data_IF_096642418135
#
_entry.id   IF_096642418135
#
_cell.length_a   1.000
_cell.length_b   1.000
_cell.length_c   1.000
_cell.angle_alpha   90.00
_cell.angle_beta   90.00
_cell.angle_gamma   90.00
#
_symmetry.space_group_name_H-M   'P 1'
#
loop_
_entity.id
_entity.type
_entity.pdbx_description
1 polymer ?
#
# COMPACT_ATOMS: atom_id res chain seq x y z
N UNK A 1 -30.12 -2.54 23.10
CA UNK A 1 -30.10 -2.49 21.88
C UNK A 1 -29.16 -1.59 21.58
N UNK A 2 -28.03 -2.01 21.52
CA UNK A 2 -27.05 -1.63 20.77
C UNK A 2 -26.67 -0.84 19.19
N UNK A 3 -26.22 0.27 19.49
CA UNK A 3 -25.89 0.96 18.21
C UNK A 3 -24.59 0.38 17.52
N UNK A 4 -25.47 -0.87 16.83
CA UNK A 4 -24.33 -0.97 15.64
C UNK A 4 -24.18 -0.24 14.91
N UNK A 5 -23.13 0.76 15.00
CA UNK A 5 -22.36 1.77 14.06
C UNK A 5 -22.53 1.42 12.86
N UNK A 6 -23.76 1.19 12.21
CA UNK A 6 -23.36 1.42 10.53
C UNK A 6 -21.81 1.83 10.10
N UNK A 7 -20.96 0.66 9.88
CA UNK A 7 -19.88 0.51 9.17
C UNK A 7 -20.30 1.17 7.75
N UNK A 8 -19.97 2.35 7.55
CA UNK A 8 -20.21 2.87 5.64
C UNK A 8 -19.89 1.41 4.53
N UNK A 9 -21.34 0.77 4.42
CA UNK A 9 -21.60 -0.20 3.40
C UNK A 9 -20.61 -0.07 1.95
N UNK A 10 -19.62 -0.97 1.47
CA UNK A 10 -18.67 -0.92 0.69
C UNK A 10 -19.71 -0.90 -0.75
N UNK A 11 -20.84 -1.31 -0.76
CA UNK A 11 -22.04 -1.43 -2.12
C UNK A 11 -22.34 0.66 -1.77
N UNK A 12 -22.48 0.97 -0.97
CA UNK A 12 -22.78 2.99 -0.90
C UNK A 12 -21.53 3.25 -1.81
N UNK A 13 -20.39 2.90 -1.16
CA UNK A 13 -18.91 3.60 -2.29
C UNK A 13 -19.03 3.08 -3.72
N UNK A 14 -19.49 1.86 -4.12
CA UNK A 14 -18.96 1.68 -4.94
C UNK A 14 -20.33 1.97 -6.18
N UNK A 15 -21.55 2.51 -5.20
CA UNK A 15 -22.89 3.04 -6.07
C UNK A 15 -22.82 4.29 -6.82
N UNK A 16 -21.47 5.19 -6.06
CA UNK A 16 -21.16 6.50 -6.34
C UNK A 16 -20.23 6.18 -7.57
N UNK A 17 -19.92 5.47 -8.12
CA UNK A 17 -19.09 5.19 -9.17
C UNK A 17 -19.74 5.58 -10.29
N UNK A 18 -19.73 6.17 -11.42
CA UNK A 18 -20.49 6.63 -12.27
C UNK A 18 -20.58 5.79 -13.67
N UNK A 19 -21.34 5.21 -14.21
CA UNK A 19 -21.87 4.32 -14.85
C UNK A 19 -21.43 4.68 -16.05
N UNK A 20 -20.42 4.37 -17.02
CA UNK A 20 -20.57 4.96 -18.20
C UNK A 20 -21.41 4.73 -19.41
N UNK A 21 -22.08 3.38 -19.17
CA UNK A 21 -22.57 2.70 -19.93
C UNK A 21 -24.33 3.86 -20.59
N UNK A 22 -24.74 3.42 -21.27
CA UNK A 22 -26.22 3.72 -21.95
C UNK A 22 -26.55 3.35 -21.32
N UNK A 23 -28.13 3.69 -20.31
CA UNK A 23 -28.69 3.39 -19.61
C UNK A 23 -29.25 2.00 -20.22
N UNK A 24 -29.89 2.26 -21.30
CA UNK A 24 -31.02 1.38 -21.89
C UNK A 24 -30.68 0.08 -22.80
N UNK A 25 -28.76 0.07 -22.60
CA UNK A 25 -28.52 -1.23 -22.73
C UNK A 25 -27.37 -1.78 -20.87
N UNK A 26 -27.94 -1.18 -20.04
CA UNK A 26 -27.17 -1.70 -18.77
C UNK A 26 -28.77 -3.04 -18.29
N UNK A 27 -27.70 -4.16 -18.78
CA UNK A 27 -28.48 -5.44 -18.11
C UNK A 27 -28.06 -5.39 -16.55
N UNK A 28 -26.79 -5.77 -16.72
CA UNK A 28 -26.55 -5.72 -15.06
C UNK A 28 -26.17 -4.52 -14.31
N UNK A 29 -25.92 -3.76 -13.16
CA UNK A 29 -25.70 -2.79 -12.73
C UNK A 29 -24.16 -2.47 -12.53
N UNK A 30 -23.62 -1.86 -12.50
CA UNK A 30 -22.14 -1.58 -12.14
C UNK A 30 -21.64 -1.99 -10.80
N UNK A 31 -22.82 -1.21 -9.76
CA UNK A 31 -22.49 -1.61 -8.28
C UNK A 31 -22.34 -2.94 -8.27
N UNK A 32 -23.02 -3.63 -8.91
CA UNK A 32 -23.20 -5.30 -8.93
C UNK A 32 -21.99 -5.84 -9.78
N UNK A 33 -21.60 -5.61 -10.37
CA UNK A 33 -20.60 -6.11 -11.17
C UNK A 33 -19.33 -5.67 -10.29
N UNK A 34 -19.18 -4.40 -9.61
CA UNK A 34 -17.85 -3.99 -8.90
C UNK A 34 -17.90 -5.19 -7.68
N UNK A 35 -18.82 -5.25 -6.98
CA UNK A 35 -19.25 -6.14 -5.53
C UNK A 35 -19.38 -7.23 -5.75
N UNK A 36 -19.75 -8.32 -6.73
CA UNK A 36 -19.34 -9.74 -7.50
C UNK A 36 -17.59 -9.74 -7.53
N UNK A 37 -17.27 -8.39 -8.12
CA UNK A 37 -15.40 -9.09 -8.63
C UNK A 37 -14.79 -8.94 -6.89
N UNK A 38 -15.63 -8.40 -6.00
CA UNK A 38 -14.73 -7.97 -4.57
C UNK A 38 -14.92 -8.61 -4.52
N UNK A 39 -16.21 -9.93 -3.72
CA UNK A 39 -16.56 -11.01 -3.71
C UNK A 39 -16.19 -12.66 -3.93
N UNK A 40 -15.94 -12.48 -5.14
CA UNK A 40 -14.97 -13.15 -5.92
C UNK A 40 -13.51 -13.38 -5.53
N UNK A 41 -13.15 -12.54 -5.52
CA UNK A 41 -11.40 -12.25 -5.47
C UNK A 41 -11.19 -12.03 -3.86
N UNK A 42 -12.24 -11.73 -3.25
CA UNK A 42 -12.35 -12.42 -1.34
C UNK A 42 -11.76 -14.38 -1.45
N UNK A 43 -12.82 -14.61 -2.39
CA UNK A 43 -13.35 -16.15 -2.21
C UNK A 43 -11.73 -16.78 -2.86
N UNK A 44 -11.13 -16.25 -3.24
CA UNK A 44 -9.72 -16.60 -4.11
C UNK A 44 -10.02 -16.34 -5.59
N UNK A 45 -10.41 -15.87 -6.20
CA UNK A 45 -10.98 -15.66 -7.98
C UNK A 45 -9.72 -14.76 -8.63
N UNK A 46 -9.44 -15.44 -9.49
CA UNK A 46 -8.00 -14.49 -9.97
C UNK A 46 -8.34 -14.28 -11.62
N UNK A 47 -9.65 -14.70 -12.09
CA UNK A 47 -9.93 -14.45 -13.40
C UNK A 47 -11.47 -14.43 -14.14
N UNK A 48 -11.94 -13.69 -15.17
CA UNK A 48 -13.02 -13.34 -15.37
C UNK A 48 -13.98 -14.46 -15.42
N UNK A 49 -13.77 -15.94 -15.63
CA UNK A 49 -14.62 -16.87 -15.57
C UNK A 49 -14.83 -17.30 -14.11
N UNK A 50 -13.82 -17.74 -13.40
CA UNK A 50 -13.86 -17.71 -11.82
C UNK A 50 -14.80 -16.64 -11.02
N UNK A 51 -14.95 -15.58 -11.75
CA UNK A 51 -15.83 -14.46 -11.31
C UNK A 51 -16.96 -15.07 -11.29
N UNK A 52 -17.62 -15.02 -12.81
CA UNK A 52 -18.78 -15.71 -13.26
C UNK A 52 -19.18 -16.55 -12.85
N UNK A 53 -18.25 -17.81 -12.38
CA UNK A 53 -18.73 -19.38 -11.56
C UNK A 53 -19.05 -18.81 -10.40
N UNK A 54 -17.75 -17.94 -9.64
CA UNK A 54 -18.36 -17.72 -8.59
C UNK A 54 -19.89 -17.03 -8.45
N UNK A 55 -20.16 -15.78 -9.11
CA UNK A 55 -21.81 -15.19 -9.04
C UNK A 55 -22.55 -16.51 -9.48
N UNK A 56 -21.85 -17.06 -9.61
CA UNK A 56 -23.57 -18.48 -10.48
C UNK A 56 -23.32 -19.28 -9.20
N UNK A 57 -22.52 -19.69 -8.78
CA UNK A 57 -22.27 -20.39 -7.15
C UNK A 57 -22.99 -19.88 -5.69
N UNK A 58 -22.97 -18.21 -5.85
CA UNK A 58 -23.17 -17.51 -4.40
C UNK A 58 -24.40 -16.68 -5.51
N UNK A 59 -25.19 -16.51 -6.05
CA UNK A 59 -26.55 -15.63 -6.38
C UNK A 59 -27.33 -15.14 -5.48
N UNK A 60 -27.57 -16.07 -4.68
CA UNK A 60 -28.61 -16.00 -3.98
C UNK A 60 -28.00 -14.79 -2.32
N UNK A 61 -26.67 -15.14 -1.90
CA UNK A 61 -25.91 -14.55 -1.55
C UNK A 61 -25.73 -13.34 -1.59
N UNK A 62 -25.42 -12.96 -2.75
CA UNK A 62 -24.94 -11.87 -3.38
C UNK A 62 -26.42 -10.88 -3.47
N UNK A 63 -27.61 -11.13 -3.70
CA UNK A 63 -29.13 -10.71 -3.47
C UNK A 63 -29.28 -10.25 -2.19
N UNK A 64 -28.41 -10.57 -1.08
CA UNK A 64 -28.44 -9.98 -0.01
C UNK A 64 -27.96 -8.21 0.24
N UNK A 65 -27.42 -8.16 -0.63
CA UNK A 65 -26.72 -7.11 -1.34
C UNK A 65 -27.12 -5.86 -2.03
N UNK A 66 -27.02 -6.25 -3.37
CA UNK A 66 -27.53 -5.94 -4.45
C UNK A 66 -28.82 -6.64 -5.22
N UNK A 67 -29.03 -5.91 -6.56
CA UNK A 67 -30.41 -6.37 -6.82
C UNK A 67 -29.65 -7.84 -7.80
N UNK A 68 -28.72 -7.96 -8.30
CA UNK A 68 -29.07 -8.98 -9.30
C UNK A 68 -29.95 -9.46 -10.41
N UNK A 69 -31.43 -8.36 -10.65
CA UNK A 69 -32.28 -8.73 -11.07
C UNK A 69 -31.91 -9.40 -12.22
N UNK A 70 -31.23 -9.01 -13.68
CA UNK A 70 -30.46 -9.97 -14.58
C UNK A 70 -29.92 -11.10 -14.70
N UNK A 71 -29.58 -11.29 -13.14
CA UNK A 71 -28.24 -12.45 -12.41
C UNK A 71 -27.11 -12.11 -12.68
N UNK A 72 -26.33 -13.02 -13.26
CA UNK A 72 -24.80 -13.00 -13.33
C UNK A 72 -24.29 -12.48 -14.60
N UNK A 73 -23.75 -11.54 -14.84
CA UNK A 73 -22.92 -11.27 -15.48
C UNK A 73 -21.43 -12.35 -16.44
N UNK A 74 -21.77 -12.18 -17.77
CA UNK A 74 -20.66 -13.41 -17.89
C UNK A 74 -19.23 -12.62 -17.94
N UNK A 75 -18.51 -13.98 -18.77
CA UNK A 75 -16.78 -13.56 -18.29
C UNK A 75 -16.56 -12.13 -19.31
N UNK A 76 -17.18 -12.18 -20.30
CA UNK A 76 -16.73 -11.21 -21.35
C UNK A 76 -17.61 -9.81 -21.10
N UNK A 77 -18.87 -10.17 -20.55
CA UNK A 77 -19.10 -8.48 -20.09
C UNK A 77 -18.61 -8.25 -18.76
N UNK A 78 -17.97 -8.84 -17.51
CA UNK A 78 -17.22 -8.46 -17.07
C UNK A 78 -15.81 -7.89 -17.44
N UNK A 79 -15.35 -8.64 -18.34
CA UNK A 79 -13.81 -8.19 -19.13
C UNK A 79 -13.96 -7.07 -19.63
N UNK A 80 -15.14 -6.37 -20.42
CA UNK A 80 -15.19 -5.18 -20.98
C UNK A 80 -15.79 -4.54 -20.34
N UNK A 81 -16.82 -4.23 -18.84
CA UNK A 81 -17.11 -3.59 -18.26
C UNK A 81 -15.58 -3.34 -17.36
N UNK A 82 -15.13 -3.66 -16.83
CA UNK A 82 -14.15 -3.89 -15.90
C UNK A 82 -13.13 -2.79 -16.69
N UNK A 83 -12.64 -3.30 -17.98
CA UNK A 83 -12.06 -2.47 -19.10
C UNK A 83 -12.05 -1.04 -19.13
N UNK A 84 -13.40 -0.27 -18.81
CA UNK A 84 -13.90 0.96 -19.42
C UNK A 84 -14.61 1.72 -18.05
N UNK A 85 -14.46 1.01 -16.77
CA UNK A 85 -14.46 1.83 -15.60
C UNK A 85 -13.32 2.47 -15.72
N UNK A 86 -14.17 3.78 -15.26
CA UNK A 86 -12.96 5.12 -15.17
C UNK A 86 -12.25 4.90 -14.10
N UNK A 87 -10.88 4.88 -13.88
CA UNK A 87 -9.55 3.97 -12.71
C UNK A 87 -9.19 5.06 -12.02
N UNK A 88 -9.75 6.14 -11.95
CA UNK A 88 -9.93 7.12 -10.94
C UNK A 88 -11.13 7.75 -10.16
N UNK A 89 -11.89 7.44 -11.02
CA UNK A 89 -13.27 7.45 -10.51
C UNK A 89 -13.53 6.08 -9.35
N UNK A 90 -12.78 5.14 -9.34
CA UNK A 90 -12.68 3.91 -9.04
C UNK A 90 -11.84 4.17 -7.65
N UNK A 91 -10.85 4.58 -7.92
CA UNK A 91 -9.50 5.17 -6.87
C UNK A 91 -10.48 6.07 -5.90
N UNK A 92 -10.68 6.82 -6.29
CA UNK A 92 -11.78 7.98 -5.29
C UNK A 92 -12.70 7.13 -4.25
N UNK A 93 -13.53 6.31 -5.11
CA UNK A 93 -14.11 5.92 -4.18
C UNK A 93 -14.16 4.76 -2.68
N UNK A 94 -12.54 4.38 -3.23
CA UNK A 94 -12.04 3.67 -2.60
C UNK A 94 -11.43 4.24 -1.33
N UNK A 95 -10.79 5.06 -1.98
CA UNK A 95 -10.16 6.44 -0.62
C UNK A 95 -11.19 7.00 0.41
N UNK A 96 -12.38 7.27 -0.21
CA UNK A 96 -13.36 7.95 0.39
C UNK A 96 -14.10 6.56 1.39
N UNK A 97 -13.95 5.01 0.81
CA UNK A 97 -14.37 4.18 1.63
C UNK A 97 -13.46 4.18 2.62
N UNK A 98 -12.54 3.91 2.29
CA UNK A 98 -11.15 4.21 3.47
C UNK A 98 -11.16 4.78 4.04
N UNK A 99 -11.31 6.18 4.22
CA UNK A 99 -11.46 6.94 5.07
C UNK A 99 -12.53 7.26 6.18
N UNK A 100 -13.60 6.13 5.53
CA UNK A 100 -14.57 6.12 6.34
C UNK A 100 -14.90 4.81 7.39
N UNK A 101 -13.75 3.85 6.82
CA UNK A 101 -13.91 2.75 7.68
C UNK A 101 -12.48 3.36 8.43
N UNK A 102 -11.01 4.03 8.37
CA UNK A 102 -10.06 3.88 9.14
C UNK A 102 -10.30 5.53 9.94
N UNK A 103 -10.12 5.57 10.78
CA UNK A 103 -9.07 6.88 10.96
C UNK A 103 -7.91 6.34 11.17
N UNK A 104 -7.08 7.85 10.92
CA UNK A 104 -5.39 7.41 10.94
C UNK A 104 -5.08 7.85 12.34
N UNK A 105 -4.28 6.90 13.29
CA UNK A 105 -4.27 7.29 14.38
C UNK A 105 -2.39 8.17 14.46
N UNK A 106 -3.05 9.40 15.31
CA UNK A 106 -1.65 10.35 15.55
C UNK A 106 -0.46 9.31 15.65
N UNK A 107 0.79 9.61 14.86
CA UNK A 107 1.99 8.89 14.66
C UNK A 107 2.29 8.26 14.10
N UNK A 108 0.57 7.51 13.61
CA UNK A 108 0.88 6.67 12.90
C UNK A 108 1.65 6.64 11.65
N UNK A 109 1.97 5.35 11.63
CA UNK A 109 3.75 5.12 10.49
C UNK A 109 2.76 4.80 8.92
N UNK A 110 3.13 5.66 8.33
CA UNK A 110 2.42 5.55 6.60
C UNK A 110 3.10 5.13 5.59
N UNK A 111 3.29 3.76 4.87
CA UNK A 111 4.53 3.58 4.60
C UNK A 111 3.94 3.93 2.93
N UNK A 112 4.51 4.79 1.78
CA UNK A 112 4.52 5.18 0.53
C UNK A 112 5.51 4.27 -0.45
N UNK A 113 4.80 3.16 -0.88
CA UNK A 113 5.86 2.42 -2.03
C UNK A 113 5.32 2.11 -3.26
N UNK A 114 6.37 1.50 -4.43
CA UNK A 114 6.02 1.40 -5.68
C UNK A 114 5.72 -0.51 -6.27
N UNK A 115 4.56 -0.81 -6.76
CA UNK A 115 4.90 -2.25 -7.08
C UNK A 115 4.57 -1.82 -8.73
N UNK A 116 5.18 -3.00 -9.02
CA UNK A 116 5.29 -2.95 -10.87
C UNK A 116 3.76 -4.71 -10.76
N UNK A 117 2.98 -4.59 -11.72
CA UNK A 117 2.28 -5.29 -11.83
C UNK A 117 2.93 -5.84 -13.38
N UNK A 118 3.73 -7.43 -12.95
CA UNK A 118 4.28 -8.00 -14.07
C UNK A 118 3.46 -8.62 -15.31
N UNK A 119 2.33 -9.25 -14.55
CA UNK A 119 1.66 -10.12 -15.60
C UNK A 119 0.72 -9.19 -16.67
N UNK A 120 0.39 -7.80 -16.33
CA UNK A 120 -0.01 -6.65 -17.20
C UNK A 120 0.43 -5.98 -18.53
N UNK A 121 1.91 -6.38 -19.05
CA UNK A 121 2.87 -6.14 -19.74
C UNK A 121 1.76 -7.03 -20.93
N UNK A 122 1.84 -5.53 -22.31
CA UNK A 122 1.20 -6.64 -23.64
C UNK A 122 2.40 -6.19 -24.35
N UNK A 123 3.10 -7.80 -24.70
CA UNK A 123 4.41 -7.38 -25.91
C UNK A 123 3.34 -7.24 -27.44
N UNK A 124 2.37 -7.02 -28.08
CA UNK A 124 2.07 -7.42 -28.90
C UNK A 124 1.14 -5.93 -29.48
N UNK A 125 0.88 -4.59 -28.05
CA UNK A 125 0.58 -3.77 -28.19
C UNK A 125 1.31 -2.67 -27.91
N UNK A 126 2.60 -3.25 -27.75
CA UNK A 126 4.11 -2.07 -27.12
C UNK A 126 3.54 -1.54 -25.40
N UNK A 127 2.85 -2.10 -25.04
CA UNK A 127 2.05 -1.82 -23.46
C UNK A 127 3.27 -2.12 -22.18
N UNK A 128 3.94 -1.33 -21.60
CA UNK A 128 4.35 -2.26 -20.61
C UNK A 128 3.84 -2.29 -19.29
N UNK A 129 4.33 -2.70 -18.64
CA UNK A 129 3.82 -3.30 -17.10
C UNK A 129 3.52 -1.77 -16.66
N UNK A 130 2.11 -1.99 -16.08
CA UNK A 130 1.47 -1.14 -15.06
C UNK A 130 2.25 -1.13 -13.35
N UNK A 131 2.82 0.36 -13.63
CA UNK A 131 3.15 0.49 -11.94
C UNK A 131 2.39 0.94 -11.10
N UNK A 132 2.19 0.72 -10.25
CA UNK A 132 1.12 1.00 -9.38
C UNK A 132 1.99 2.12 -7.80
N UNK A 133 1.47 3.11 -7.32
CA UNK A 133 2.17 3.36 -5.94
C UNK A 133 0.91 3.17 -4.86
N UNK A 134 1.34 2.70 -3.53
CA UNK A 134 0.20 2.34 -2.58
C UNK A 134 0.50 3.08 -1.30
N UNK A 135 -0.61 3.50 -0.64
CA UNK A 135 -0.16 4.02 0.65
C UNK A 135 -0.61 2.92 1.70
N UNK A 136 0.05 2.69 2.48
CA UNK A 136 -0.45 1.24 3.48
C UNK A 136 -0.36 1.80 4.85
N UNK A 137 -0.99 1.60 5.85
CA UNK A 137 -1.08 1.87 7.21
C UNK A 137 -0.21 0.72 7.42
N UNK A 138 0.88 1.17 8.24
CA UNK A 138 1.65 -0.10 8.98
C UNK A 138 1.23 -0.64 10.87
N UNK A 139 0.41 0.40 11.20
CA UNK A 139 -0.64 -0.27 12.22
C UNK A 139 -1.62 -0.95 11.85
N UNK A 140 -2.77 -0.72 10.97
CA UNK A 140 -3.91 -0.80 11.04
C UNK A 140 -3.63 -2.18 9.54
N UNK A 141 -2.58 -2.21 9.11
CA UNK A 141 -1.98 -3.55 8.21
C UNK A 141 -3.12 -3.52 6.85
N UNK A 142 -3.55 -2.30 6.68
CA UNK A 142 -4.12 -1.69 5.47
C UNK A 142 -3.61 -0.81 4.30
N UNK A 143 -4.55 -0.67 3.29
CA UNK A 143 -4.11 0.02 1.97
C UNK A 143 -5.03 1.49 1.76
N UNK A 144 -4.09 1.75 2.37
CA UNK A 144 -5.50 3.55 1.88
C UNK A 144 -6.01 4.34 0.84
N UNK A 145 -4.52 3.87 -0.24
CA UNK A 145 -5.21 4.23 -1.56
C UNK A 145 -3.86 3.96 -2.39
N UNK A 146 -4.46 4.02 -3.84
CA UNK A 146 -2.94 3.87 -4.17
C UNK A 146 -3.47 4.21 -6.04
N UNK A 147 -2.45 4.77 -6.52
CA UNK A 147 -1.96 5.91 -7.87
C UNK A 147 -1.21 5.06 -9.18
N UNK A 148 -1.68 4.54 -10.35
CA UNK A 148 -0.80 4.25 -11.45
C UNK A 148 -0.05 5.57 -11.67
N UNK A 149 1.18 5.11 -11.64
CA UNK A 149 2.10 6.14 -12.67
C UNK A 149 1.84 6.18 -13.90
N UNK A 150 2.19 7.49 -14.59
CA UNK A 150 1.42 7.62 -16.08
C UNK A 150 2.99 6.91 -16.52
N UNK A 151 2.17 6.44 -18.08
CA UNK A 151 3.37 6.07 -19.34
C UNK A 151 4.16 6.49 -19.19
N UNK A 152 5.72 6.39 -19.21
CA UNK A 152 6.92 6.93 -19.42
C UNK A 152 7.01 7.81 -18.00
N UNK A 153 6.48 7.28 -16.62
CA UNK A 153 6.80 8.39 -15.61
C UNK A 153 7.30 7.41 -14.71
N UNK A 154 7.33 7.99 -13.61
CA UNK A 154 7.84 6.87 -11.93
C UNK A 154 6.90 7.20 -10.87
N UNK A 155 7.67 6.81 -10.24
CA UNK A 155 6.97 6.80 -8.36
C UNK A 155 7.05 8.34 -8.09
N UNK A 156 7.83 9.41 -8.41
CA UNK A 156 7.79 10.59 -8.33
C UNK A 156 6.93 11.46 -8.82
N UNK A 157 6.27 11.15 -9.77
CA UNK A 157 4.58 11.99 -10.17
C UNK A 157 2.97 10.88 -10.00
N UNK A 158 3.68 10.36 -9.16
CA UNK A 158 2.41 9.64 -8.55
C UNK A 158 1.94 9.52 -7.43
N UNK A 159 3.28 9.94 -6.64
CA UNK A 159 3.38 10.12 -5.01
C UNK A 159 2.36 11.37 -4.54
N UNK A 160 2.50 12.51 -5.48
CA UNK A 160 1.71 14.04 -4.75
C UNK A 160 0.37 13.60 -5.04
N UNK A 161 0.18 12.91 -6.31
CA UNK A 161 -1.20 12.54 -6.55
C UNK A 161 -1.77 11.62 -5.42
N UNK A 162 -1.31 10.73 -5.40
CA UNK A 162 -1.61 9.73 -4.16
C UNK A 162 -1.58 10.57 -3.00
N UNK A 163 -0.88 11.58 -2.30
CA UNK A 163 -1.17 12.25 -0.94
C UNK A 163 -2.36 13.42 -1.15
N UNK A 164 -2.58 13.35 -1.93
CA UNK A 164 -4.16 14.38 -2.35
C UNK A 164 -5.22 13.86 -1.70
N UNK A 165 -5.20 12.59 -2.52
CA UNK A 165 -6.63 11.60 -1.97
C UNK A 165 -6.41 10.97 -0.72
N UNK A 166 -5.33 11.10 0.35
CA UNK A 166 -5.56 10.93 1.68
C UNK A 166 -5.44 11.81 2.84
N UNK A 167 -6.12 11.48 3.96
CA UNK A 167 -6.28 12.07 5.46
C UNK A 167 -4.77 11.80 6.13
N UNK A 168 -3.73 12.43 6.20
CA UNK A 168 -2.61 12.06 6.59
C UNK A 168 -2.46 12.77 8.09
N UNK A 169 -2.92 13.82 8.60
CA UNK A 169 -3.21 14.21 9.62
C UNK A 169 -2.40 13.78 10.85
N UNK A 170 -1.61 14.38 11.15
CA UNK A 170 -0.45 13.74 12.72
C UNK A 170 0.42 12.72 12.17
N UNK A 171 0.11 11.88 10.80
CA UNK A 171 0.89 10.94 10.48
C UNK A 171 2.56 11.04 10.16
N UNK A 172 3.27 9.88 10.27
CA UNK A 172 4.82 9.96 9.71
C UNK A 172 4.63 8.95 8.67
N UNK A 173 4.82 9.45 7.42
CA UNK A 173 5.36 9.41 6.43
C UNK A 173 6.46 8.67 5.53
N UNK A 174 7.03 7.74 5.48
CA UNK A 174 7.95 6.97 4.68
C UNK A 174 8.08 6.77 3.90
N UNK A 175 8.50 6.57 3.18
CA UNK A 175 9.29 6.89 1.45
C UNK A 175 10.66 6.37 0.82
N UNK A 176 10.45 5.84 0.24
CA UNK A 176 11.90 5.07 -0.72
C UNK A 176 12.66 6.23 -0.84
N UNK A 177 14.00 6.23 -1.25
CA UNK A 177 15.08 7.16 -1.93
C UNK A 177 14.54 7.62 -3.14
N UNK A 178 13.36 7.20 -3.96
CA UNK A 178 13.39 7.65 -5.62
C UNK A 178 12.36 8.40 -4.88
N UNK A 179 11.96 8.48 -3.69
CA UNK A 179 10.33 9.66 -3.41
C UNK A 179 10.88 10.64 -2.55
N UNK A 180 12.40 10.53 -1.98
CA UNK A 180 13.24 11.66 -1.81
C UNK A 180 13.34 12.74 -2.63
N UNK A 181 12.31 13.16 -2.52
CA UNK A 181 12.21 14.71 -3.01
C UNK A 181 11.49 16.14 -2.57
N UNK A 182 12.32 17.46 -2.57
CA UNK A 182 11.95 18.50 -1.54
C UNK A 182 10.32 19.18 -1.50
N UNK A 183 9.67 18.83 -3.28
CA UNK A 183 8.04 18.94 -3.33
C UNK A 183 7.53 17.70 -2.80
N UNK A 184 7.89 16.93 -3.12
CA UNK A 184 6.61 15.39 -1.98
C UNK A 184 7.04 15.95 -0.52
N UNK A 185 8.11 15.77 -0.15
CA UNK A 185 8.92 16.66 1.53
C UNK A 185 7.54 17.41 2.18
N UNK A 186 7.49 19.25 0.75
CA UNK A 186 6.99 20.15 1.00
C UNK A 186 5.01 19.18 1.38
N UNK A 187 4.86 18.94 -0.11
CA UNK A 187 3.34 17.98 0.04
C UNK A 187 3.14 17.02 1.25
N UNK A 188 3.97 17.03 1.83
CA UNK A 188 3.86 15.77 3.28
C UNK A 188 3.37 16.78 4.62
N UNK A 189 3.92 17.85 4.48
CA UNK A 189 3.68 18.94 5.82
C UNK A 189 2.41 19.41 5.52
N UNK A 190 2.41 19.47 3.79
CA UNK A 190 1.17 20.83 3.40
C UNK A 190 -0.35 19.75 4.06
N UNK A 191 -0.17 18.02 4.18
CA UNK A 191 -1.19 17.30 5.04
C UNK A 191 -1.35 17.16 6.49
N UNK A 192 -0.32 18.27 7.04
CA UNK A 192 -0.53 18.22 8.29
C UNK A 192 0.10 16.78 8.69
N UNK A 193 1.37 16.07 8.00
CA UNK A 193 1.87 15.24 8.51
C UNK A 193 3.54 15.46 8.23
N UNK A 194 4.17 14.69 9.01
CA UNK A 194 5.39 14.10 8.94
C UNK A 194 5.90 13.77 7.86
N UNK A 195 7.46 13.82 7.45
CA UNK A 195 8.05 12.62 6.53
C UNK A 195 9.26 12.13 7.16
N UNK A 196 8.94 10.65 6.82
CA UNK A 196 11.00 10.13 6.89
C UNK A 196 11.28 9.69 5.49
N UNK A 197 12.40 10.21 4.84
CA UNK A 197 12.33 9.74 3.76
C UNK A 197 14.15 9.45 3.56
N UNK A 198 13.88 8.15 2.85
CA UNK A 198 15.38 7.32 2.82
C UNK A 198 16.41 7.95 2.28
N UNK A 199 17.63 8.69 2.12
CA UNK A 199 18.19 9.30 1.23
C UNK A 199 19.08 8.36 0.59
N UNK A 200 19.71 8.52 -0.92
CA UNK A 200 20.58 7.78 -1.92
C UNK A 200 21.39 8.99 -2.46
N UNK A 201 22.18 8.61 -3.39
CA UNK A 201 23.07 8.74 -4.33
C UNK A 201 22.46 10.10 -5.53
N UNK A 202 20.89 9.66 -5.07
CA UNK A 202 20.03 10.58 -6.05
C UNK A 202 19.77 11.62 -5.50
N UNK A 203 20.38 11.99 -4.42
CA UNK A 203 19.99 13.24 -3.46
C UNK A 203 22.26 13.69 -2.98
N UNK A 204 22.74 14.26 -3.88
CA UNK A 204 24.13 13.91 -3.65
C UNK A 204 24.84 14.52 -2.29
N UNK A 205 24.29 15.84 -2.75
CA UNK A 205 24.30 16.98 -1.72
C UNK A 205 24.31 16.58 -0.04
N UNK A 206 23.03 15.96 0.10
CA UNK A 206 22.56 14.66 1.30
C UNK A 206 23.18 13.98 1.84
N UNK A 207 23.69 12.98 0.48
CA UNK A 207 25.15 12.13 1.05
C UNK A 207 26.12 12.19 1.24
N UNK A 208 26.62 13.55 0.59
CA UNK A 208 27.58 14.51 1.07
C UNK A 208 28.03 14.69 2.72
N UNK A 209 27.08 15.49 2.71
CA UNK A 209 26.93 15.72 4.40
C UNK A 209 27.04 14.66 5.16
N UNK A 210 25.95 13.78 4.51
CA UNK A 210 25.94 12.55 5.87
C UNK A 210 27.00 11.74 5.84
N UNK A 211 27.51 11.76 5.03
CA UNK A 211 29.25 11.07 5.06
C UNK A 211 30.36 11.84 5.77
N UNK A 212 30.33 13.29 5.79
CA UNK A 212 30.98 14.47 6.54
C UNK A 212 30.36 14.48 8.07
N UNK A 213 28.97 14.36 8.22
CA UNK A 213 28.70 14.65 9.75
C UNK A 213 28.82 13.09 10.65
N UNK A 214 28.60 11.70 9.84
CA UNK A 214 28.30 10.56 10.30
C UNK A 214 29.57 9.92 10.04
N UNK A 215 30.83 10.00 9.96
CA UNK A 215 31.77 8.75 9.58
C UNK A 215 31.74 7.90 10.46
N UNK A 216 31.94 6.27 9.65
CA UNK A 216 31.81 5.27 10.28
C UNK A 216 32.46 4.77 11.92
N UNK A 217 33.54 5.81 11.76
CA UNK A 217 34.40 5.77 13.24
C UNK A 217 33.25 6.12 14.29
N UNK A 218 32.42 7.17 13.90
CA UNK A 218 31.85 8.21 15.19
C UNK A 218 30.28 7.55 15.20
N UNK A 219 29.86 6.74 13.99
CA UNK A 219 28.79 5.89 14.21
C UNK A 219 28.76 4.69 15.06
N UNK A 220 29.56 4.08 15.44
CA UNK A 220 29.76 3.08 16.04
C UNK A 220 30.42 3.76 17.73
N UNK A 221 30.44 4.65 17.67
CA UNK A 221 30.89 5.33 18.88
C UNK A 221 29.94 6.72 19.44
N UNK A 222 29.26 6.58 18.98
CA UNK A 222 28.25 7.88 19.19
C UNK A 222 27.23 8.11 20.41
N UNK A 223 27.80 9.11 21.13
CA UNK A 223 27.64 9.50 22.18
C UNK A 223 25.67 10.26 22.37
N UNK A 224 25.08 10.52 21.45
CA UNK A 224 23.83 11.17 21.00
C UNK A 224 22.75 9.91 21.48
N UNK A 225 21.50 10.36 20.85
CA UNK A 225 20.75 9.63 21.16
C UNK A 225 20.71 8.38 20.07
N UNK A 226 20.83 7.16 20.57
CA UNK A 226 21.10 5.96 19.98
C UNK A 226 20.39 4.80 20.43
N UNK A 227 19.88 3.98 19.47
CA UNK A 227 19.42 2.37 19.85
C UNK A 227 19.75 1.44 18.93
N UNK A 228 19.98 0.11 19.79
CA UNK A 228 20.57 -0.61 19.17
C UNK A 228 19.52 -1.85 18.63
N UNK A 229 19.32 -2.57 18.13
CA UNK A 229 18.90 -3.90 17.39
C UNK A 229 19.20 -5.04 17.22
N UNK A 230 18.80 -6.02 18.08
CA UNK A 230 19.81 -7.50 17.60
C UNK A 230 19.05 -8.59 17.36
N UNK A 231 18.85 -9.12 16.06
CA UNK A 231 17.84 -10.40 15.61
C UNK A 231 18.55 -11.26 15.23
N UNK A 232 17.56 -12.32 15.26
CA UNK A 232 18.12 -13.84 15.34
C UNK A 232 17.25 -14.34 14.64
N UNK A 233 17.15 -14.82 13.19
CA UNK A 233 15.78 -15.61 12.11
C UNK A 233 16.76 -16.22 11.05
N UNK A 234 16.42 -17.67 11.59
CA UNK A 234 16.89 -18.92 10.86
C UNK A 234 18.62 -19.12 10.31
N UNK A 235 19.31 -18.73 11.31
CA UNK A 235 20.72 -19.13 11.66
C UNK A 235 20.94 -17.61 10.61
N UNK A 236 20.95 -16.73 10.54
CA UNK A 236 21.12 -15.10 10.60
C UNK A 236 21.21 -14.37 11.33
N UNK A 237 21.79 -13.72 12.17
CA UNK A 237 22.39 -12.86 13.27
C UNK A 237 22.55 -11.17 12.32
N UNK A 238 21.37 -10.04 12.92
CA UNK A 238 21.35 -9.33 12.08
C UNK A 238 21.45 -8.20 13.13
N UNK A 239 22.52 -6.85 13.86
CA UNK A 239 22.63 -5.69 14.22
C UNK A 239 22.94 -4.66 13.27
N UNK A 240 21.62 -3.92 14.16
CA UNK A 240 20.84 -2.38 13.64
C UNK A 240 21.48 -1.86 14.60
N UNK A 241 22.05 -0.23 14.44
CA UNK A 241 22.88 0.83 15.07
C UNK A 241 21.62 1.80 14.31
N UNK A 242 21.16 2.36 15.76
CA UNK A 242 20.08 3.60 14.80
C UNK A 242 20.62 4.47 15.79
N UNK A 243 20.82 5.74 14.55
CA UNK A 243 21.50 7.01 15.49
C UNK A 243 20.71 8.34 14.98
N UNK A 244 20.07 8.99 15.73
CA UNK A 244 19.69 9.95 15.37
C UNK A 244 20.01 11.38 15.56
N UNK A 245 20.26 12.82 15.37
CA UNK A 245 20.65 13.45 15.82
C UNK A 245 19.44 14.95 15.06
N UNK A 246 19.76 16.45 15.67
CA UNK A 246 19.06 17.37 15.34
C UNK A 246 20.20 17.72 14.07
N UNK A 247 19.67 18.57 13.01
CA UNK A 247 20.04 19.38 11.91
C UNK A 247 21.32 19.90 12.13
N UNK A 248 22.64 19.20 12.30
CA UNK A 248 24.09 19.50 12.06
C UNK A 248 25.09 20.64 11.66
N UNK A 249 25.75 21.15 11.64
CA UNK A 249 26.39 22.25 10.79
C UNK A 249 26.49 22.27 9.29
N UNK A 250 26.90 20.58 8.87
CA UNK A 250 26.91 19.99 7.51
C UNK A 250 25.49 20.34 6.80
N UNK A 251 24.19 19.65 7.24
CA UNK A 251 22.97 20.36 7.27
C UNK A 251 22.33 21.51 7.31
N UNK A 252 23.07 22.53 7.47
CA UNK A 252 22.56 24.01 7.73
C UNK A 252 21.60 24.35 6.44
N UNK A 253 22.66 24.29 5.71
CA UNK A 253 21.91 24.82 4.46
C UNK A 253 21.16 24.37 3.85
N UNK A 254 21.56 23.17 3.69
CA UNK A 254 20.36 22.10 3.03
C UNK A 254 18.87 21.86 3.91
N UNK A 255 19.20 22.60 4.92
CA UNK A 255 17.64 22.24 6.01
C UNK A 255 16.92 23.73 5.46
N UNK A 256 17.20 24.89 4.85
CA UNK A 256 16.92 26.03 4.24
C UNK A 256 15.96 25.05 2.45
N UNK A 257 16.44 23.86 2.06
CA UNK A 257 15.89 23.82 0.88
C UNK A 257 14.74 22.58 1.08
N UNK A 258 14.80 21.67 2.05
CA UNK A 258 14.03 20.45 2.70
C UNK A 258 13.47 21.42 3.11
N UNK A 259 12.48 21.91 2.99
CA UNK A 259 10.95 22.29 3.93
C UNK A 259 10.95 21.20 5.52
N UNK A 260 10.72 22.25 6.97
CA UNK A 260 10.69 21.40 7.85
C UNK A 260 11.84 20.45 8.38
N UNK A 261 12.84 20.21 7.97
CA UNK A 261 14.10 19.61 8.46
C UNK A 261 14.27 19.52 9.74
N UNK A 262 14.64 18.72 10.60
CA UNK A 262 14.62 18.64 12.17
C UNK A 262 15.38 17.54 12.25
N UNK A 263 15.17 16.48 11.60
CA UNK A 263 15.83 15.71 11.85
C UNK A 263 16.74 14.62 11.45
N UNK A 264 17.93 14.32 11.14
CA UNK A 264 18.57 13.42 10.35
C UNK A 264 18.97 12.19 11.14
N UNK A 265 19.07 10.69 10.46
CA UNK A 265 19.37 9.66 10.89
C UNK A 265 19.95 8.33 10.19
N UNK A 266 20.39 7.47 10.68
CA UNK A 266 21.38 6.81 10.19
C UNK A 266 21.08 5.45 10.97
N UNK A 267 20.99 4.38 9.60
CA UNK A 267 20.99 3.03 10.11
C UNK A 267 22.00 2.39 9.63
N UNK A 268 23.02 1.58 10.22
CA UNK A 268 23.97 0.62 10.09
C UNK A 268 23.67 -0.68 10.63
N UNK A 269 23.65 -1.21 9.20
CA UNK A 269 22.94 -2.82 9.78
C UNK A 269 24.15 -3.57 9.55
N UNK A 270 24.99 -4.48 10.37
CA UNK A 270 25.53 -5.72 10.32
C UNK A 270 25.20 -6.88 9.85
N UNK A 271 25.04 -7.80 9.08
CA UNK A 271 24.91 -9.01 9.20
C UNK A 271 25.60 -10.05 9.02
N UNK A 272 25.43 -11.35 9.42
CA UNK A 272 26.04 -12.35 9.44
C UNK A 272 25.26 -13.52 10.03
N UNK A 273 25.71 -14.79 8.69
CA UNK A 273 25.35 -16.15 8.23
C UNK A 273 25.80 -16.95 8.88
N UNK A 274 25.30 -17.77 9.85
CA UNK A 274 26.14 -19.22 10.21
C UNK A 274 27.20 -18.61 10.92
N UNK A 275 28.58 -19.20 10.97
CA UNK A 275 29.73 -18.75 11.06
C UNK A 275 30.77 -18.06 10.17
N UNK A 276 30.08 -17.52 9.38
CA UNK A 276 30.89 -17.04 8.27
C UNK A 276 31.10 -15.35 8.46
N UNK A 277 32.22 -14.78 8.10
CA UNK A 277 32.77 -13.30 8.33
C UNK A 277 31.74 -12.24 7.77
N UNK A 278 31.65 -11.76 8.78
CA UNK A 278 30.54 -10.30 8.73
C UNK A 278 30.16 -9.51 7.45
N UNK A 279 29.38 -9.43 6.58
CA UNK A 279 29.81 -8.45 5.68
C UNK A 279 29.80 -7.38 5.71
N UNK A 280 30.47 -6.18 5.10
CA UNK A 280 30.71 -5.03 5.06
C UNK A 280 29.69 -4.10 5.20
N UNK A 281 29.29 -3.58 6.59
CA UNK A 281 28.24 -2.97 6.97
C UNK A 281 26.75 -1.98 5.71
N UNK A 282 26.06 -2.50 6.17
CA UNK A 282 25.28 -1.72 5.00
C UNK A 282 24.69 -0.24 5.55
N UNK A 283 24.73 0.81 4.86
CA UNK A 283 24.63 2.17 6.21
C UNK A 283 23.32 2.28 5.13
N UNK A 284 22.03 2.96 5.70
CA UNK A 284 21.04 3.74 5.29
C UNK A 284 21.10 4.83 6.06
N UNK A 285 20.85 6.28 5.32
CA UNK A 285 20.80 7.36 5.67
C UNK A 285 18.96 7.95 5.75
N UNK A 286 18.76 8.62 6.44
CA UNK A 286 17.39 9.59 6.60
C UNK A 286 17.33 10.71 6.95
N UNK A 287 16.02 11.75 6.54
CA UNK A 287 15.60 13.18 6.69
C UNK A 287 14.09 13.09 7.20
N UNK A 288 14.02 13.62 8.31
CA UNK A 288 12.99 13.55 9.14
C UNK A 288 12.20 15.17 9.22
N UNK A 289 11.03 15.44 9.18
CA UNK A 289 10.89 16.65 9.58
C UNK A 289 9.96 16.42 11.17
N UNK A 290 9.82 15.17 11.41
CA UNK A 290 9.34 14.91 13.03
C UNK A 290 10.53 14.86 13.95
N UNK A 291 10.30 15.34 14.94
CA UNK A 291 11.79 14.94 15.93
C UNK A 291 11.70 13.92 17.01
N UNK A 292 12.24 13.24 15.91
CA UNK A 292 12.42 11.08 16.26
C UNK A 292 13.82 10.97 16.68
N UNK A 293 13.34 10.29 18.02
CA UNK A 293 14.27 9.64 18.67
C UNK A 293 14.96 8.39 17.83
N UNK A 294 16.10 7.94 18.27
CA UNK A 294 16.79 6.74 17.63
C UNK A 294 16.12 5.13 17.39
N UNK A 295 14.78 4.79 18.80
CA UNK A 295 14.01 3.95 18.87
C UNK A 295 12.83 4.16 17.56
N UNK A 296 12.48 5.80 17.89
CA UNK A 296 11.54 6.13 17.05
C UNK A 296 11.57 5.93 15.59
N UNK A 297 12.79 5.90 14.80
CA UNK A 297 13.39 5.98 13.81
C UNK A 297 13.59 4.69 13.49
N UNK A 298 14.12 3.27 14.24
CA UNK A 298 13.80 2.04 14.02
C UNK A 298 12.52 1.48 13.72
N UNK A 299 11.63 1.75 14.55
CA UNK A 299 9.83 1.43 14.47
C UNK A 299 9.62 1.56 12.65
N UNK A 300 9.96 3.19 12.60
CA UNK A 300 9.49 3.39 11.31
C UNK A 300 10.09 3.17 10.07
N UNK A 301 11.39 2.64 10.27
CA UNK A 301 12.27 2.47 9.29
C UNK A 301 11.49 0.83 9.06
N UNK A 302 11.60 0.01 9.83
CA UNK A 302 10.69 -1.16 10.12
C UNK A 302 9.61 -1.21 9.36
N UNK A 303 8.93 -0.56 10.05
CA UNK A 303 7.09 -0.36 9.31
C UNK A 303 7.23 0.17 8.20
N UNK A 304 8.22 0.63 7.48
CA UNK A 304 8.08 1.18 6.22
C UNK A 304 8.24 -0.16 5.25
N UNK A 305 9.05 -1.36 5.55
CA UNK A 305 9.19 -2.84 5.21
C UNK A 305 7.96 -3.45 4.94
N UNK A 306 6.96 -3.23 6.40
CA UNK A 306 5.74 -4.24 6.11
C UNK A 306 5.16 -3.75 4.31
N UNK A 307 5.05 -2.28 3.91
CA UNK A 307 4.76 -2.33 2.68
C UNK A 307 5.35 -3.72 1.67
N UNK A 308 6.60 -3.73 1.92
CA UNK A 308 6.76 -5.26 0.75
C UNK A 308 6.56 -6.42 1.95
N UNK A 309 6.42 -7.05 2.77
CA UNK A 309 6.35 -8.09 3.67
C UNK A 309 5.43 -8.27 3.53
N UNK A 310 4.01 -7.21 3.79
CA UNK A 310 2.64 -7.57 4.81
C UNK A 310 1.50 -7.19 2.93
N UNK A 311 1.85 -6.24 2.40
CA UNK A 311 0.83 -6.14 1.14
C UNK A 311 1.60 -6.76 0.03
N UNK A 312 2.75 -6.38 -0.90
CA UNK A 312 3.47 -7.18 -2.00
C UNK A 312 3.09 -8.14 -2.21
N UNK A 313 4.04 -8.90 -0.74
CA UNK A 313 4.35 -10.42 -1.02
C UNK A 313 2.34 -11.12 -1.06
N UNK A 314 1.29 -10.26 -0.01
CA UNK A 314 -0.11 -10.83 0.24
C UNK A 314 -0.70 -11.13 -1.28
N UNK A 315 -0.17 -9.93 -2.09
CA UNK A 315 -0.52 -9.63 -3.49
C UNK A 315 -0.18 -10.75 -4.11
N UNK A 316 1.29 -11.02 -4.04
CA UNK A 316 1.73 -11.97 -5.00
C UNK A 316 1.26 -13.27 -4.97
N UNK A 317 1.72 -13.51 -3.49
CA UNK A 317 1.50 -15.36 -3.23
C UNK A 317 0.09 -15.44 -2.96
N UNK A 318 -1.02 -14.67 -2.20
CA UNK A 318 -2.05 -14.94 -1.85
C UNK A 318 -3.41 -14.90 -3.20
N UNK A 319 -3.29 -13.55 -3.60
CA UNK A 319 -3.82 -12.96 -4.92
C UNK A 319 -3.51 -13.00 -6.10
N UNK A 320 -2.12 -13.44 -6.29
CA UNK A 320 -1.44 -13.85 -7.15
C UNK A 320 -1.57 -12.91 -8.21
N UNK A 321 -1.02 -11.76 -7.76
CA UNK A 321 -1.29 -10.33 -8.86
C UNK A 321 -0.18 -10.43 -10.28
N UNK A 322 0.91 -10.84 -9.64
CA UNK A 322 2.19 -10.87 -10.68
C UNK A 322 1.49 -11.93 -11.84
N UNK A 323 1.01 -12.92 -11.64
CA UNK A 323 0.56 -14.36 -12.54
C UNK A 323 -0.77 -13.38 -13.34
N UNK A 324 -1.42 -12.85 -13.05
CA UNK A 324 -2.21 -12.01 -13.84
C UNK A 324 -2.01 -11.41 -14.71
N UNK A 325 -2.91 -11.87 -16.20
CA UNK A 325 -2.43 -11.63 -17.68
C UNK A 325 -3.25 -10.53 -18.15
N UNK A 326 -4.43 -10.28 -17.69
CA UNK A 326 -5.34 -9.08 -17.51
C UNK A 326 -4.39 -8.15 -18.09
N UNK A 327 -4.82 -7.52 -19.04
CA UNK A 327 -4.05 -6.02 -19.51
C UNK A 327 -5.16 -5.50 -20.56
N UNK A 328 -6.54 -5.64 -20.72
CA UNK A 328 -7.51 -4.69 -21.52
C UNK A 328 -7.86 -3.18 -20.89
N UNK A 329 -7.47 -2.45 -21.68
CA UNK A 329 -7.84 -1.07 -20.87
C UNK A 329 -7.36 -0.57 -19.85
N UNK A 330 -8.26 -0.27 -18.60
CA UNK A 330 -7.77 -0.32 -17.44
C UNK A 330 -7.79 -1.32 -16.57
N UNK A 331 -8.57 -2.48 -17.18
CA UNK A 331 -9.00 -3.77 -16.38
C UNK A 331 -8.15 -4.24 -15.50
N UNK A 332 -6.65 -3.62 -15.66
CA UNK A 332 -5.43 -4.12 -14.88
C UNK A 332 -5.32 -3.78 -13.66
N UNK A 333 -5.53 -2.40 -13.76
CA UNK A 333 -5.86 -0.91 -12.69
C UNK A 333 -6.92 -1.09 -11.88
N UNK A 334 -8.08 -1.47 -12.46
CA UNK A 334 -9.11 -1.83 -11.83
C UNK A 334 -9.20 -2.84 -10.90
N UNK A 335 -9.31 -4.22 -11.50
CA UNK A 335 -9.14 -5.70 -10.56
C UNK A 335 -7.66 -5.38 -9.38
N UNK A 336 -5.97 -4.46 -10.09
CA UNK A 336 -5.62 -4.69 -8.62
C UNK A 336 -6.14 -3.40 -7.76
N UNK A 337 -7.35 -2.83 -7.91
CA UNK A 337 -7.95 -2.29 -6.50
C UNK A 337 -8.84 -2.96 -6.15
N UNK A 338 -9.78 -3.95 -6.55
CA UNK A 338 -10.41 -4.96 -6.00
C UNK A 338 -9.74 -6.03 -5.54
N UNK A 339 -8.34 -6.16 -5.96
CA UNK A 339 -7.74 -6.98 -5.10
C UNK A 339 -6.96 -6.46 -3.54
N UNK A 340 -6.82 -4.99 -3.69
CA UNK A 340 -6.65 -4.18 -2.26
C UNK A 340 -7.95 -3.93 -1.64
N UNK A 341 -9.11 -3.87 -2.11
CA UNK A 341 -10.44 -4.10 -1.34
C UNK A 341 -10.52 -5.56 -0.58
N UNK A 342 -10.49 -6.47 -1.57
CA UNK A 342 -10.67 -7.97 -0.88
C UNK A 342 -9.51 -7.70 -0.12
N UNK A 343 -8.18 -7.62 -0.28
CA UNK A 343 -7.12 -7.90 1.18
C UNK A 343 -7.43 -6.97 2.26
N UNK A 344 -7.57 -5.23 2.28
CA UNK A 344 -8.05 -5.25 3.70
C UNK A 344 -9.18 -5.57 4.21
N UNK A 345 -10.13 -6.13 3.88
CA UNK A 345 -11.53 -6.96 4.21
C UNK A 345 -10.90 -8.03 4.83
N UNK A 346 -9.76 -9.16 4.20
CA UNK A 346 -9.33 -10.27 4.72
C UNK A 346 -8.36 -9.94 5.53
N UNK A 347 -7.75 -9.17 5.86
CA UNK A 347 -6.72 -8.48 6.68
C UNK A 347 -7.75 -8.19 8.81
N UNK A 348 -8.91 -7.06 8.02
CA UNK A 348 -9.65 -6.66 9.47
C UNK A 348 -10.35 -7.99 10.11
N UNK A 349 -10.80 -9.01 9.01
CA UNK A 349 -11.02 -10.30 9.90
C UNK A 349 -10.30 -10.63 10.62
N UNK A 350 -10.36 -10.84 12.06
CA UNK A 350 -9.29 -11.01 13.15
C UNK A 350 -9.82 -12.12 13.73
N UNK A 351 -10.72 -12.72 13.89
CA UNK A 351 -11.53 -14.03 14.96
C UNK A 351 -10.90 -15.46 14.09
N UNK A 352 -10.85 -15.23 12.79
CA UNK A 352 -10.26 -16.77 12.52
C UNK A 352 -8.91 -16.06 12.02
N UNK A 353 -7.73 -16.97 13.16
CA UNK A 353 -6.42 -17.08 13.32
C UNK A 353 -6.18 -17.71 12.16
N UNK A 354 -5.94 -17.42 10.38
CA UNK A 354 -5.81 -17.58 9.53
C UNK A 354 -4.59 -17.14 8.41
N UNK A 355 -4.04 -17.64 7.42
CA UNK A 355 -3.28 -16.84 6.70
C UNK A 355 -4.30 -16.36 5.44
N UNK A 356 -4.01 -15.15 5.18
CA UNK A 356 -4.91 -14.91 3.29
C UNK A 356 -5.92 -16.27 2.75
N UNK A 357 -4.63 -16.85 2.16
CA UNK A 357 -5.48 -17.70 1.43
C UNK A 357 -6.26 -19.02 2.35
N UNK A 358 -5.77 -19.18 3.58
CA UNK A 358 -6.62 -20.29 4.08
C UNK A 358 -8.25 -19.48 4.40
N UNK A 359 -8.22 -17.93 4.83
CA UNK A 359 -9.09 -17.17 4.78
C UNK A 359 -9.79 -16.98 3.62
N UNK A 360 -9.60 -16.98 2.49
CA UNK A 360 -10.36 -16.84 1.41
C UNK A 360 -10.84 -18.51 0.88
N UNK A 361 -9.98 -19.94 1.32
CA UNK A 361 -10.77 -20.83 0.91
C UNK A 361 -12.13 -21.10 1.76
N UNK A 362 -11.99 -20.28 3.30
CA UNK A 362 -13.16 -20.59 4.23
C UNK A 362 -14.21 -19.64 3.45
N UNK A 363 -13.78 -18.88 3.10
CA UNK A 363 -14.72 -17.63 2.44
C UNK A 363 -15.47 -18.31 1.42
N UNK A 364 -14.84 -18.85 0.21
CA UNK A 364 -15.16 -19.48 -0.52
C UNK A 364 -16.57 -20.46 -0.40
N UNK A 365 -16.10 -21.53 0.88
CA UNK A 365 -16.93 -22.82 1.58
C UNK A 365 -17.97 -22.39 2.01
N UNK A 366 -18.22 -21.15 3.02
CA UNK A 366 -18.83 -20.90 4.23
C UNK A 366 -19.70 -19.32 3.58
N UNK A 367 -20.37 -19.11 3.64
CA UNK A 367 -21.63 -17.84 3.42
C UNK A 367 -21.65 -16.97 4.64
N UNK A 368 -21.52 -17.68 5.63
CA UNK A 368 -21.73 -16.79 7.16
C UNK A 368 -20.10 -16.73 7.25
N UNK A 369 -19.03 -17.05 7.06
CA UNK A 369 -17.82 -16.54 6.82
C UNK A 369 -17.84 -15.41 5.84
N UNK A 370 -18.18 -15.67 5.01
CA UNK A 370 -18.12 -14.41 3.83
C UNK A 370 -18.15 -13.16 4.11
N UNK A 371 -19.97 -13.26 4.63
CA UNK A 371 -20.23 -12.12 5.45
C UNK A 371 -19.99 -11.33 6.51
N UNK A 372 -19.01 -12.30 7.64
CA UNK A 372 -18.66 -11.79 8.60
C UNK A 372 -17.39 -11.47 7.98
N UNK A 373 -16.51 -11.68 7.07
CA UNK A 373 -15.59 -10.88 6.50
C UNK A 373 -16.40 -9.36 5.80
N UNK A 374 -17.16 -8.89 5.16
CA UNK A 374 -17.40 -8.13 4.84
C UNK A 374 -18.55 -7.24 5.65
N UNK A 375 -18.65 -7.33 6.76
CA UNK A 375 -19.19 -6.34 8.11
C UNK A 375 -18.02 -5.68 8.84
N UNK A 376 -16.53 -6.44 8.59
CA UNK A 376 -15.53 -5.75 8.87
C UNK A 376 -15.39 -3.72 8.94
#
# INVERSE_FOLDING_TARGET
MDDLMLTPSLMHHLSIVPDFRQAWKVQHQLSDILFLTVCAVICGAEGWDEIEDFGHAKLDFLRQYGDFEAGVPSHDTLARVMALVNAEQLQSAFAEWMKACHDVTEGAVVAIDGKTLRGSYCRGKGKGAIHMVSAFSAANGVVLGQVKTAEKSNEITAIPELLKLLNLQGCLVTIDAMGCQKKIATQVLQKGADYLLLVKENQPALADAFEAAFPMAKVVNFEGDAYVTDEKNRGRQETRYHIVSEVTEEFQELSYEWTGLKTVGVIMSFRQEGDEVPEAPMIRYYISSADLSAKKLAEAARQHWFVENKLHWSLDVALREDACKIHRGQAAENLARMRHIALNYLKGETRFKGGIRRKQKKAALDETYLADILAV
#
